data_IF_049410517669
#
_entry.id   IF_049410517669
#
_cell.length_a   1.000
_cell.length_b   1.000
_cell.length_c   1.000
_cell.angle_alpha   90.00
_cell.angle_beta   90.00
_cell.angle_gamma   90.00
#
_symmetry.space_group_name_H-M   'P 1'
#
loop_
_entity.id
_entity.type
_entity.pdbx_description
1 polymer ?
#
# COMPACT_ATOMS: atom_id res chain seq x y z
N UNK A 1 28.86 -51.21 -15.91
CA UNK A 1 27.70 -51.83 -15.24
C UNK A 1 27.72 -50.86 -13.85
N UNK A 2 28.33 -49.52 -13.84
CA UNK A 2 28.65 -48.78 -12.44
C UNK A 2 27.26 -47.31 -12.49
N UNK A 3 27.09 -46.89 -13.97
CA UNK A 3 26.20 -45.59 -13.93
C UNK A 3 24.86 -45.53 -13.96
N UNK A 4 24.34 -46.74 -13.81
CA UNK A 4 22.96 -47.19 -13.91
C UNK A 4 22.16 -47.07 -12.27
N UNK A 5 23.14 -47.00 -11.13
CA UNK A 5 23.39 -47.20 -9.81
C UNK A 5 22.71 -45.69 -9.32
N UNK A 6 23.40 -44.78 -9.56
CA UNK A 6 23.17 -43.28 -8.70
C UNK A 6 22.40 -43.10 -9.74
N UNK A 7 21.12 -42.98 -10.92
CA UNK A 7 20.45 -42.31 -11.50
C UNK A 7 19.32 -43.14 -10.59
N UNK A 8 19.35 -44.11 -10.04
CA UNK A 8 18.19 -44.85 -9.33
C UNK A 8 18.17 -44.35 -8.08
N UNK A 9 19.50 -43.87 -7.18
CA UNK A 9 19.34 -43.52 -5.85
C UNK A 9 18.66 -42.11 -5.65
N UNK A 10 19.30 -41.00 -7.18
CA UNK A 10 18.96 -39.58 -6.97
C UNK A 10 17.44 -39.63 -7.45
N UNK A 11 16.85 -40.65 -7.87
CA UNK A 11 15.13 -40.64 -8.39
C UNK A 11 14.52 -40.78 -6.84
N UNK A 12 15.12 -42.32 -6.54
CA UNK A 12 14.42 -42.63 -5.27
C UNK A 12 14.27 -41.46 -3.73
N UNK A 13 15.52 -41.01 -3.87
CA UNK A 13 15.76 -39.60 -3.01
C UNK A 13 14.72 -38.49 -3.17
N UNK A 14 14.87 -38.31 -4.50
CA UNK A 14 13.78 -36.88 -4.65
C UNK A 14 12.13 -37.51 -4.32
N UNK A 15 11.67 -38.86 -4.68
CA UNK A 15 10.72 -39.67 -4.49
C UNK A 15 10.11 -39.53 -3.31
N UNK A 16 11.24 -40.25 -2.53
CA UNK A 16 10.53 -39.89 -0.77
C UNK A 16 10.91 -38.23 -0.41
N UNK A 17 11.23 -37.40 -1.18
CA UNK A 17 11.36 -36.31 -0.38
C UNK A 17 10.07 -35.50 -1.06
N UNK A 18 9.97 -35.94 -1.99
CA UNK A 18 8.03 -35.68 -2.32
C UNK A 18 7.33 -36.17 -1.74
N UNK A 19 7.30 -37.17 -1.37
CA UNK A 19 5.92 -37.70 -0.74
C UNK A 19 6.12 -37.48 1.10
N UNK A 20 7.05 -37.02 1.82
CA UNK A 20 7.47 -36.19 2.81
C UNK A 20 6.63 -34.73 2.64
N UNK A 21 7.01 -34.10 1.67
CA UNK A 21 6.14 -33.30 1.48
C UNK A 21 4.79 -32.78 1.10
N UNK A 22 4.16 -34.39 0.28
CA UNK A 22 2.79 -33.89 0.15
C UNK A 22 1.96 -34.46 1.37
N UNK A 23 2.97 -35.37 2.01
CA UNK A 23 2.26 -35.67 3.88
C UNK A 23 2.37 -34.42 4.72
N UNK A 24 3.44 -33.73 4.41
CA UNK A 24 3.56 -32.48 5.61
C UNK A 24 2.90 -31.54 5.12
N UNK A 25 2.34 -31.25 4.09
CA UNK A 25 1.32 -30.25 3.70
C UNK A 25 0.03 -30.49 2.60
N UNK A 26 -0.17 -31.52 3.60
CA UNK A 26 -1.80 -32.31 3.01
C UNK A 26 -1.83 -32.28 1.54
N UNK A 27 -1.48 -32.47 0.70
CA UNK A 27 -1.54 -32.03 -0.86
C UNK A 27 -2.05 -33.37 -1.18
N UNK A 28 -2.48 -34.36 -0.35
CA UNK A 28 -3.69 -35.41 -1.25
C UNK A 28 -4.97 -35.20 -0.45
N UNK A 29 -5.03 -34.43 0.71
CA UNK A 29 -6.19 -34.42 0.86
C UNK A 29 -7.12 -33.44 0.19
N UNK A 30 -8.57 -33.28 -0.13
CA UNK A 30 -9.65 -32.27 -0.98
C UNK A 30 -9.43 -31.12 -0.29
N UNK A 31 -8.91 -30.48 -1.39
CA UNK A 31 -8.83 -28.80 -1.27
C UNK A 31 -9.79 -28.01 -0.65
N UNK A 32 -10.96 -28.37 0.04
CA UNK A 32 -11.48 -27.96 0.96
C UNK A 32 -11.30 -27.99 2.51
N UNK A 33 -10.68 -29.60 2.59
CA UNK A 33 -9.96 -29.59 4.01
C UNK A 33 -8.67 -28.77 3.62
N UNK A 34 -7.91 -28.57 3.08
CA UNK A 34 -6.65 -28.37 3.05
C UNK A 34 -7.05 -26.55 3.21
N UNK A 35 -7.43 -26.15 3.08
CA UNK A 35 -8.54 -25.21 3.26
C UNK A 35 -8.38 -24.67 4.46
N UNK A 36 -9.80 -25.39 4.90
CA UNK A 36 -10.03 -25.35 6.50
C UNK A 36 -9.03 -25.55 7.63
N UNK A 37 -7.88 -26.35 7.46
CA UNK A 37 -6.83 -27.20 8.39
C UNK A 37 -6.17 -25.67 8.18
N UNK A 38 -5.48 -25.24 6.91
CA UNK A 38 -5.02 -23.98 6.87
C UNK A 38 -5.53 -22.76 7.42
N UNK A 39 -7.36 -22.35 7.44
CA UNK A 39 -7.65 -21.32 7.87
C UNK A 39 -7.75 -21.76 10.03
N UNK A 40 -7.79 -23.20 10.60
CA UNK A 40 -7.50 -23.69 11.50
C UNK A 40 -6.31 -23.10 12.57
N UNK A 41 -5.12 -23.44 11.31
CA UNK A 41 -3.81 -22.84 11.62
C UNK A 41 -3.53 -21.26 11.87
N UNK A 42 -4.09 -20.72 10.95
CA UNK A 42 -4.37 -19.47 11.19
C UNK A 42 -4.50 -18.09 12.34
N UNK A 43 -5.90 -18.73 12.53
CA UNK A 43 -6.87 -18.67 13.79
C UNK A 43 -5.85 -18.86 14.88
N UNK A 44 -5.00 -20.26 15.06
CA UNK A 44 -3.68 -20.00 16.53
C UNK A 44 -3.03 -19.38 16.16
N UNK A 45 -2.78 -18.40 14.96
CA UNK A 45 -1.42 -17.89 14.44
C UNK A 45 -0.55 -18.37 14.28
N UNK A 46 -0.62 -19.75 13.71
CA UNK A 46 0.21 -20.53 12.86
C UNK A 46 0.13 -20.45 11.56
N UNK A 47 1.12 -19.14 10.44
CA UNK A 47 1.22 -19.11 9.50
C UNK A 47 1.86 -20.34 8.63
N UNK A 48 2.61 -21.13 9.18
CA UNK A 48 3.28 -22.30 8.69
C UNK A 48 4.47 -21.87 8.24
N UNK A 49 5.21 -22.74 8.01
CA UNK A 49 6.50 -22.61 7.33
C UNK A 49 6.83 -22.10 6.60
N UNK A 50 8.05 -21.42 5.50
CA UNK A 50 8.58 -21.52 4.49
C UNK A 50 9.26 -22.99 4.09
N UNK A 51 10.09 -23.44 3.01
CA UNK A 51 10.79 -24.22 2.44
C UNK A 51 12.19 -23.90 3.03
N UNK A 52 12.49 -23.02 4.03
CA UNK A 52 13.58 -22.77 4.80
C UNK A 52 13.54 -23.29 6.11
N UNK A 53 11.87 -24.06 6.13
CA UNK A 53 12.23 -24.21 7.33
C UNK A 53 11.66 -23.33 8.62
N UNK A 54 11.75 -21.99 8.31
CA UNK A 54 11.49 -20.92 9.30
C UNK A 54 9.79 -20.64 9.14
N UNK A 55 9.01 -20.75 10.28
CA UNK A 55 7.89 -19.73 10.57
C UNK A 55 7.67 -19.14 9.60
N UNK A 56 6.73 -18.78 8.98
CA UNK A 56 6.06 -17.82 7.94
C UNK A 56 6.23 -16.14 8.27
N UNK A 57 5.65 -16.62 10.16
CA UNK A 57 5.18 -15.37 10.52
C UNK A 57 6.78 -14.72 11.04
N UNK A 58 7.71 -15.20 11.55
CA UNK A 58 9.14 -14.71 11.83
C UNK A 58 9.35 -14.34 10.30
N UNK A 59 9.49 -14.71 9.08
CA UNK A 59 9.74 -14.12 8.24
C UNK A 59 9.21 -12.62 7.51
N UNK A 60 7.73 -12.50 7.89
CA UNK A 60 7.29 -11.32 8.08
C UNK A 60 6.96 -10.47 8.82
N UNK A 61 7.41 -11.09 9.85
CA UNK A 61 7.76 -9.82 11.23
C UNK A 61 9.17 -9.47 11.08
N UNK A 62 10.05 -9.85 10.19
CA UNK A 62 11.15 -8.70 9.71
C UNK A 62 10.91 -7.83 8.36
N UNK A 63 10.30 -8.44 7.91
CA UNK A 63 10.01 -7.79 6.36
C UNK A 63 9.12 -7.00 6.61
N UNK A 64 8.27 -6.67 7.51
CA UNK A 64 6.80 -6.18 7.75
C UNK A 64 7.19 -4.82 7.84
N UNK A 65 8.24 -4.38 9.20
CA UNK A 65 8.60 -2.99 9.23
C UNK A 65 9.09 -1.83 7.77
N UNK A 66 9.97 -2.33 7.12
CA UNK A 66 10.40 -2.25 5.87
C UNK A 66 9.21 -1.48 4.95
N UNK A 67 8.34 -2.74 4.57
CA UNK A 67 7.03 -1.88 4.07
C UNK A 67 6.30 -0.58 4.61
N UNK A 68 5.84 -1.24 6.12
CA UNK A 68 5.00 0.03 7.21
C UNK A 68 6.00 0.95 6.73
N UNK A 69 7.49 1.22 6.43
CA UNK A 69 7.39 2.40 6.90
C UNK A 69 7.64 3.33 5.22
N UNK A 70 7.59 2.19 4.58
CA UNK A 70 7.19 2.79 3.09
C UNK A 70 5.97 3.22 3.08
N UNK A 71 4.97 2.90 2.95
CA UNK A 71 3.68 2.91 3.10
C UNK A 71 3.13 4.01 3.67
N UNK A 72 3.85 4.48 5.12
CA UNK A 72 3.75 5.96 5.62
C UNK A 72 4.33 6.73 4.97
N UNK A 73 5.19 6.85 4.49
CA UNK A 73 6.35 7.84 3.76
C UNK A 73 4.87 8.36 2.50
N UNK A 74 4.74 7.18 1.91
CA UNK A 74 3.75 7.06 0.73
C UNK A 74 2.52 8.05 1.05
N UNK A 75 2.05 7.70 1.85
CA UNK A 75 0.58 8.01 2.71
C UNK A 75 0.98 9.95 3.15
N UNK A 76 2.17 9.78 3.71
CA UNK A 76 2.51 11.31 4.09
C UNK A 76 2.71 12.33 2.79
N UNK A 77 3.48 11.52 1.64
CA UNK A 77 3.65 12.28 0.73
C UNK A 77 2.51 13.00 -0.14
N UNK A 78 1.86 12.02 -0.22
CA UNK A 78 0.00 12.26 -1.08
C UNK A 78 -1.05 12.93 -0.81
N UNK A 79 -0.94 12.72 0.97
CA UNK A 79 -1.53 13.45 1.92
C UNK A 79 -0.82 14.91 1.82
N UNK A 80 0.06 15.42 2.40
CA UNK A 80 0.95 16.67 1.87
C UNK A 80 0.31 17.16 0.69
N UNK A 81 1.38 16.60 -0.42
CA UNK A 81 0.84 17.50 -1.82
C UNK A 81 -0.16 16.76 -2.58
N UNK A 82 -1.50 15.88 -2.27
CA UNK A 82 -2.63 15.65 -3.16
C UNK A 82 -3.53 16.60 -2.48
N UNK A 83 -3.67 16.97 -1.06
CA UNK A 83 -4.30 17.65 -0.02
C UNK A 83 -3.89 18.99 -0.54
N UNK A 84 -2.58 19.45 -0.33
CA UNK A 84 -1.98 20.68 -1.06
C UNK A 84 -2.64 21.42 -2.24
N UNK A 85 -2.25 20.66 -3.39
CA UNK A 85 -3.07 20.78 -4.47
C UNK A 85 -4.10 20.62 -4.86
N UNK A 86 -5.15 19.95 -4.07
CA UNK A 86 -6.45 19.31 -4.23
C UNK A 86 -7.03 20.88 -3.31
N UNK A 87 -6.45 21.88 -2.69
CA UNK A 87 -7.31 22.94 -2.01
C UNK A 87 -6.88 24.12 -2.58
N UNK A 88 -6.14 24.14 -3.33
CA UNK A 88 -5.36 25.39 -4.01
C UNK A 88 -6.47 25.30 -5.61
N UNK A 89 -6.56 23.91 -6.30
CA UNK A 89 -7.22 23.55 -7.39
C UNK A 89 -8.66 23.91 -7.07
N UNK A 90 -9.02 23.36 -5.69
CA UNK A 90 -10.72 23.90 -5.72
C UNK A 90 -10.68 24.97 -5.01
N UNK A 91 -10.26 25.78 -4.55
CA UNK A 91 -10.19 27.35 -3.82
C UNK A 91 -10.24 28.66 -5.37
N UNK A 92 -9.73 27.18 -6.49
CA UNK A 92 -9.52 28.40 -7.59
C UNK A 92 -10.49 27.93 -8.54
N UNK A 93 -11.44 27.04 -8.41
CA UNK A 93 -11.87 26.28 -9.66
C UNK A 93 -11.79 26.94 -11.09
N UNK A 94 -11.31 26.26 -12.36
CA UNK A 94 -11.70 27.26 -13.45
C UNK A 94 -10.73 27.75 -13.73
N UNK A 95 -9.55 27.86 -13.07
CA UNK A 95 -8.50 28.28 -13.32
C UNK A 95 -7.57 27.47 -13.97
N UNK A 96 -6.42 28.15 -14.77
CA UNK A 96 -5.18 27.83 -15.37
C UNK A 96 -4.27 26.57 -14.06
N UNK A 97 -4.53 26.93 -12.82
CA UNK A 97 -3.78 25.95 -12.09
C UNK A 97 -4.79 24.40 -11.48
N UNK A 98 -6.05 25.13 -11.33
CA UNK A 98 -6.96 23.86 -11.45
C UNK A 98 -6.80 22.50 -13.10
N UNK A 99 -6.66 23.44 -14.26
CA UNK A 99 -6.42 22.30 -15.17
C UNK A 99 -5.21 21.66 -15.29
N UNK A 100 -3.82 22.40 -15.00
CA UNK A 100 -2.28 21.95 -14.73
C UNK A 100 -2.13 20.37 -14.10
N UNK A 101 -3.00 21.05 -12.93
CA UNK A 101 -2.95 19.79 -11.57
C UNK A 101 -3.64 18.84 -12.45
N UNK A 102 -5.07 18.91 -12.79
CA UNK A 102 -5.84 17.67 -12.90
C UNK A 102 -4.86 16.89 -14.38
N UNK A 103 -4.29 17.68 -15.59
CA UNK A 103 -3.99 17.03 -16.93
C UNK A 103 -2.54 16.55 -15.93
N UNK A 104 -1.65 17.24 -15.25
CA UNK A 104 -0.62 16.50 -14.67
C UNK A 104 -1.13 15.21 -13.73
N UNK A 105 -2.41 15.25 -12.92
CA UNK A 105 -2.78 14.01 -12.15
C UNK A 105 -2.97 13.08 -13.50
N UNK A 106 -3.64 13.61 -14.59
CA UNK A 106 -4.01 12.43 -16.15
C UNK A 106 -3.03 11.85 -16.40
N UNK A 107 -1.46 12.33 -16.57
CA UNK A 107 -0.38 11.71 -17.66
C UNK A 107 0.19 10.70 -15.91
N UNK A 108 0.16 11.31 -15.27
CA UNK A 108 0.99 10.34 -13.79
C UNK A 108 0.01 8.85 -13.98
N UNK A 109 -1.05 9.21 -14.07
CA UNK A 109 -2.14 7.99 -14.01
C UNK A 109 -1.75 7.18 -15.08
N UNK A 110 -1.46 7.71 -16.31
CA UNK A 110 -1.25 6.83 -17.27
C UNK A 110 0.16 6.56 -17.71
N UNK A 111 1.02 7.19 -16.55
CA UNK A 111 2.18 6.26 -16.70
C UNK A 111 2.68 4.84 -15.48
N UNK A 112 2.94 3.67 -16.19
CA UNK A 112 3.12 2.48 -15.22
C UNK A 112 3.87 3.00 -13.81
N UNK A 113 3.38 2.42 -12.95
CA UNK A 113 4.82 2.77 -11.32
C UNK A 113 5.64 2.43 -11.82
N UNK A 114 6.19 1.57 -12.12
CA UNK A 114 7.40 0.93 -12.60
C UNK A 114 8.39 1.64 -13.68
N UNK A 115 7.91 2.62 -14.58
CA UNK A 115 8.21 3.23 -14.93
C UNK A 115 8.51 4.52 -14.34
N UNK A 116 7.66 5.04 -13.75
CA UNK A 116 7.92 6.03 -12.56
C UNK A 116 9.07 6.17 -11.65
N UNK A 117 9.30 4.82 -11.24
CA UNK A 117 10.33 4.05 -10.38
C UNK A 117 11.46 4.21 -10.96
N UNK A 118 12.01 3.92 -12.15
CA UNK A 118 12.77 3.69 -13.16
C UNK A 118 13.43 4.82 -13.37
N UNK A 119 12.31 5.78 -13.80
CA UNK A 119 12.97 7.12 -14.07
C UNK A 119 12.89 8.03 -13.05
N UNK A 120 12.53 7.51 -11.92
CA UNK A 120 12.88 8.22 -10.29
C UNK A 120 14.36 8.02 -10.08
N UNK A 121 14.96 7.28 -10.21
CA UNK A 121 15.65 5.94 -10.13
C UNK A 121 17.12 6.78 -11.01
N UNK A 122 16.66 6.74 -11.96
CA UNK A 122 17.81 7.73 -13.29
C UNK A 122 17.72 8.89 -13.26
N UNK A 123 16.84 9.79 -12.56
CA UNK A 123 16.53 11.28 -12.99
C UNK A 123 17.70 11.66 -11.28
N UNK A 124 16.62 11.16 -10.28
CA UNK A 124 17.33 11.92 -8.69
C UNK A 124 18.36 11.00 -8.27
N UNK A 125 18.46 9.86 -8.89
CA UNK A 125 19.69 8.64 -8.65
C UNK A 125 20.78 9.01 -9.05
N UNK A 126 20.83 8.99 -10.58
CA UNK A 126 22.22 8.81 -11.35
C UNK A 126 22.47 10.31 -11.57
N UNK A 127 21.59 10.98 -12.21
CA UNK A 127 21.54 12.56 -13.11
C UNK A 127 21.92 13.35 -12.08
N UNK A 128 21.22 13.55 -11.14
CA UNK A 128 21.07 14.60 -9.97
C UNK A 128 21.98 14.38 -8.29
N UNK A 129 21.52 12.81 -8.09
CA UNK A 129 22.79 11.99 -7.19
C UNK A 129 22.15 13.08 -5.82
N UNK A 130 21.04 12.99 -5.82
CA UNK A 130 20.00 13.61 -4.67
C UNK A 130 19.74 12.59 -3.61
N UNK A 131 19.90 11.45 -4.34
CA UNK A 131 18.62 10.59 -3.65
C UNK A 131 19.40 8.73 -3.43
N UNK A 132 19.31 8.13 -2.93
CA UNK A 132 19.65 6.69 -3.42
C UNK A 132 18.87 5.99 -4.59
N UNK A 133 19.90 5.48 -5.00
CA UNK A 133 18.85 4.60 -6.41
C UNK A 133 18.42 3.15 -5.80
N UNK A 134 19.26 2.75 -4.69
CA UNK A 134 18.72 1.63 -4.29
C UNK A 134 18.66 1.91 -2.76
N UNK A 135 17.68 1.21 -1.93
CA UNK A 135 18.04 1.40 -0.49
C UNK A 135 18.58 0.37 0.41
N UNK A 136 18.17 -0.90 -0.04
CA UNK A 136 19.12 -2.04 0.80
C UNK A 136 18.59 -2.83 1.86
N UNK A 137 18.99 -3.14 2.83
CA UNK A 137 18.93 -3.90 4.32
C UNK A 137 18.57 -2.61 5.19
N UNK A 138 19.25 -1.13 5.36
CA UNK A 138 19.12 -0.11 5.65
C UNK A 138 17.88 0.59 5.20
N UNK A 139 16.49 0.70 5.53
CA UNK A 139 15.56 1.48 5.21
C UNK A 139 15.60 2.84 6.55
N UNK A 140 16.55 3.26 5.99
CA UNK A 140 16.58 4.66 6.78
C UNK A 140 15.49 5.82 6.20
N UNK A 141 14.96 6.61 6.69
CA UNK A 141 13.73 7.43 6.17
C UNK A 141 13.97 8.44 4.82
N UNK A 142 15.02 8.79 5.16
CA UNK A 142 16.12 9.65 3.83
C UNK A 142 16.06 8.60 2.75
N UNK A 143 16.49 7.57 3.05
CA UNK A 143 16.91 6.34 1.49
C UNK A 143 14.80 5.84 1.32
N UNK A 144 14.30 6.18 1.94
CA UNK A 144 12.78 5.45 1.65
C UNK A 144 11.89 6.52 1.10
N UNK A 145 12.12 7.69 1.17
CA UNK A 145 11.22 9.37 0.88
C UNK A 145 11.20 9.18 -0.93
N UNK A 146 12.41 9.02 -1.70
CA UNK A 146 12.67 8.96 -2.83
C UNK A 146 11.09 7.67 -3.45
N UNK A 147 11.31 6.00 -3.01
CA UNK A 147 10.19 5.50 -2.78
C UNK A 147 8.97 5.78 -2.31
N UNK A 148 9.26 6.19 -1.83
CA UNK A 148 8.08 6.59 -1.33
C UNK A 148 6.98 7.51 -1.89
N UNK A 149 7.93 8.63 -2.67
CA UNK A 149 7.00 9.27 -4.03
C UNK A 149 6.86 8.67 -4.34
N UNK A 150 7.54 7.83 -5.23
CA UNK A 150 7.06 7.17 -6.73
C UNK A 150 6.00 6.00 -5.90
N UNK A 151 5.62 5.23 -4.87
CA UNK A 151 4.68 5.10 -4.23
C UNK A 151 3.29 6.08 -3.85
N UNK A 152 3.36 6.99 -3.25
CA UNK A 152 2.32 7.85 -3.10
C UNK A 152 2.01 8.36 -4.54
N UNK A 153 2.98 8.32 -5.31
CA UNK A 153 1.84 8.92 -6.91
C UNK A 153 0.86 8.29 -7.39
N UNK A 154 0.79 6.81 -7.03
CA UNK A 154 -0.52 6.15 -7.38
C UNK A 154 -1.31 6.90 -6.97
N UNK A 155 -1.80 7.37 -5.73
CA UNK A 155 -3.20 7.61 -5.26
C UNK A 155 -3.30 9.13 -5.45
N UNK A 156 -2.35 9.92 -5.47
CA UNK A 156 -1.76 10.82 -5.59
C UNK A 156 -3.03 11.85 -6.43
N UNK A 157 -2.98 11.31 -7.22
CA UNK A 157 -4.25 12.09 -8.65
C UNK A 157 -5.71 11.88 -7.84
N UNK A 158 -5.55 10.75 -7.53
CA UNK A 158 -7.17 10.63 -7.12
C UNK A 158 -7.34 11.77 -5.55
N UNK A 159 -6.51 11.81 -4.40
CA UNK A 159 -6.86 12.94 -3.41
C UNK A 159 -6.93 14.43 -4.02
N UNK A 160 -6.20 14.36 -4.73
CA UNK A 160 -5.94 15.61 -5.58
C UNK A 160 -7.47 15.77 -6.16
N UNK A 161 -7.87 15.15 -6.96
CA UNK A 161 -9.57 15.17 -7.29
C UNK A 161 -10.72 15.06 -6.22
N UNK A 162 -10.77 14.38 -5.57
CA UNK A 162 -11.29 14.21 -4.27
C UNK A 162 -11.15 15.73 -3.25
N UNK A 163 -10.15 16.16 -2.96
CA UNK A 163 -9.91 17.30 -2.37
C UNK A 163 -10.42 18.43 -2.94
N UNK A 164 -10.23 18.57 -4.60
CA UNK A 164 -10.63 19.76 -5.33
C UNK A 164 -12.07 19.46 -5.18
N UNK A 165 -12.67 18.65 -5.79
CA UNK A 165 -14.10 18.28 -5.45
C UNK A 165 -15.11 18.92 -3.89
N UNK A 166 -14.22 17.96 -2.86
CA UNK A 166 -14.54 18.65 -1.93
C UNK A 166 -14.88 20.01 -1.23
N UNK A 167 -13.71 20.50 -1.79
CA UNK A 167 -13.30 21.74 -1.52
C UNK A 167 -14.09 22.60 -2.26
N UNK A 168 -14.37 22.41 -3.37
CA UNK A 168 -15.08 23.65 -4.39
C UNK A 168 -16.66 23.49 -3.70
N UNK A 169 -17.34 22.49 -3.81
CA UNK A 169 -18.59 22.19 -3.12
C UNK A 169 -18.75 22.53 -1.59
N UNK A 170 -17.70 22.47 -0.65
CA UNK A 170 -17.80 23.42 0.53
C UNK A 170 -17.87 24.85 0.53
N UNK A 171 -17.18 25.39 -0.26
CA UNK A 171 -16.50 26.93 -1.11
C UNK A 171 -17.70 27.45 -0.96
N UNK A 172 -18.79 26.93 -2.06
CA UNK A 172 -19.62 27.18 -2.44
C UNK A 172 -21.21 26.94 -1.47
N UNK A 173 -21.05 26.56 -0.41
CA UNK A 173 -21.86 26.29 0.40
C UNK A 173 -22.78 27.56 1.03
N UNK A 174 -23.93 27.20 1.48
CA UNK A 174 -25.18 28.42 2.15
C UNK A 174 -23.96 28.71 3.86
N UNK A 175 -23.83 27.43 4.60
CA UNK A 175 -22.79 28.33 5.94
C UNK A 175 -21.66 28.59 5.83
N UNK A 176 -20.84 28.56 4.81
CA UNK A 176 -19.89 29.47 4.13
C UNK A 176 -20.27 31.30 3.83
N UNK A 177 -21.07 30.75 3.21
CA UNK A 177 -21.93 32.13 3.09
C UNK A 177 -22.20 33.51 4.19
N UNK A 178 -22.92 32.50 4.53
CA UNK A 178 -23.30 32.95 6.16
C UNK A 178 -21.60 33.25 6.82
N UNK A 179 -21.07 32.79 6.96
CA UNK A 179 -19.30 32.54 7.41
C UNK A 179 -19.20 33.73 7.27
N UNK A 180 -19.19 34.16 5.78
CA UNK A 180 -18.56 35.50 5.69
C UNK A 180 -19.14 36.52 5.13
N UNK A 181 -20.84 36.47 5.64
CA UNK A 181 -21.45 37.70 5.68
C UNK A 181 -21.64 38.32 7.25
N UNK A 182 -21.31 37.17 8.16
CA UNK A 182 -20.69 37.71 9.52
C UNK A 182 -19.52 38.37 10.12
N UNK A 183 -18.58 38.18 8.63
CA UNK A 183 -17.21 39.62 8.79
C UNK A 183 -16.26 38.37 9.04
N UNK A 184 -15.96 37.12 8.85
CA UNK A 184 -15.11 36.34 9.48
C UNK A 184 -14.09 36.69 8.13
N UNK A 185 -12.74 36.45 8.68
CA UNK A 185 -11.74 36.96 7.64
C UNK A 185 -11.43 35.38 6.67
N UNK A 186 -11.23 35.77 5.31
CA UNK A 186 -10.97 34.55 4.18
C UNK A 186 -10.12 33.38 4.53
N UNK A 187 -9.16 33.57 5.37
CA UNK A 187 -8.38 32.72 6.18
C UNK A 187 -8.99 31.86 7.32
N UNK A 188 -9.76 32.60 7.88
CA UNK A 188 -10.66 31.31 8.51
C UNK A 188 -12.06 30.89 8.08
N UNK A 189 -12.51 31.40 7.23
CA UNK A 189 -13.74 30.52 6.73
C UNK A 189 -12.87 29.29 5.70
N UNK A 190 -11.74 29.68 5.45
CA UNK A 190 -11.24 28.50 4.87
C UNK A 190 -10.72 27.53 5.23
N UNK A 191 -10.14 27.46 6.94
CA UNK A 191 -9.33 26.89 7.45
C UNK A 191 -10.20 25.71 8.23
N UNK A 192 -11.73 27.05 8.91
CA UNK A 192 -12.52 26.55 9.70
C UNK A 192 -13.76 25.91 9.24
N UNK A 193 -14.49 26.90 7.86
CA UNK A 193 -15.34 26.16 7.55
C UNK A 193 -15.31 25.28 6.04
N UNK A 194 -14.02 25.85 5.57
CA UNK A 194 -14.38 24.63 4.01
C UNK A 194 -13.58 23.65 4.27
N UNK A 195 -12.11 24.36 4.79
CA UNK A 195 -11.34 22.54 4.86
C UNK A 195 -11.77 21.61 5.87
N UNK A 196 -12.03 22.21 6.84
CA UNK A 196 -12.08 20.88 8.01
C UNK A 196 -13.53 20.00 7.60
N UNK A 197 -14.42 20.53 6.54
CA UNK A 197 -15.70 19.55 5.90
C UNK A 197 -15.20 19.12 4.39
N UNK A 198 -14.10 19.79 4.44
CA UNK A 198 -14.02 18.45 2.28
C UNK A 198 -13.03 18.07 3.17
N UNK A 199 -12.30 17.61 4.48
CA UNK A 199 -11.01 16.61 4.63
C UNK A 199 -11.86 15.07 4.98
N UNK A 200 -12.75 15.49 5.61
CA UNK A 200 -14.08 14.39 5.98
C UNK A 200 -13.22 12.95 5.08
N UNK A 201 -13.88 13.42 3.93
CA UNK A 201 -14.00 11.87 2.92
C UNK A 201 -12.41 12.28 2.76
N UNK A 202 -11.34 12.88 2.24
CA UNK A 202 -10.50 12.52 2.15
C UNK A 202 -9.84 11.81 3.10
N UNK A 203 -9.45 12.10 4.60
CA UNK A 203 -8.98 11.44 5.58
C UNK A 203 -10.11 9.72 5.44
N UNK A 204 -10.93 9.82 5.34
CA UNK A 204 -11.66 8.23 5.14
C UNK A 204 -10.85 7.75 3.89
N UNK A 205 -10.49 8.01 2.72
CA UNK A 205 -10.02 7.90 1.30
C UNK A 205 -8.44 7.31 1.97
N UNK A 206 -7.60 8.13 2.55
CA UNK A 206 -6.11 8.29 3.20
C UNK A 206 -6.03 6.77 4.23
N UNK A 207 -7.26 6.79 5.05
CA UNK A 207 -7.38 5.70 6.08
C UNK A 207 -7.21 4.03 5.16
N UNK A 208 -8.08 4.27 4.29
CA UNK A 208 -8.06 3.12 3.30
C UNK A 208 -7.13 2.69 2.55
N UNK A 209 -6.53 3.56 1.69
CA UNK A 209 -5.29 3.57 0.91
C UNK A 209 -4.22 2.90 1.72
N UNK A 210 -4.07 3.62 2.99
CA UNK A 210 -2.60 3.06 3.57
C UNK A 210 -2.52 1.66 3.58
N UNK A 211 -4.00 0.75 4.03
CA UNK A 211 -4.30 -0.13 3.02
C UNK A 211 -3.33 -1.27 1.37
N UNK A 212 -4.21 -0.14 0.67
CA UNK A 212 -3.92 -0.73 -0.60
C UNK A 212 -2.60 -0.35 -1.04
N UNK A 213 -1.87 0.77 -0.64
CA UNK A 213 -0.48 1.27 -0.30
C UNK A 213 0.40 0.27 0.04
N UNK A 214 0.30 -0.99 0.84
CA UNK A 214 0.86 -2.07 1.41
C UNK A 214 0.92 -3.12 0.11
N UNK A 215 -0.04 -3.53 -0.55
CA UNK A 215 0.03 -4.17 -1.46
C UNK A 215 0.48 -3.45 -2.91
N UNK A 216 0.60 -2.25 -2.86
CA UNK A 216 0.98 -1.50 -4.24
C UNK A 216 2.52 -1.23 -4.02
N UNK A 217 3.00 -1.58 -2.74
CA UNK A 217 4.61 -1.55 -2.37
C UNK A 217 5.35 -2.77 -2.89
N UNK A 218 4.95 -3.59 -3.51
CA UNK A 218 5.64 -5.16 -3.86
C UNK A 218 6.54 -4.49 -5.04
N UNK A 219 6.14 -3.90 -6.24
CA UNK A 219 6.45 -3.21 -7.16
C UNK A 219 7.82 -2.35 -7.09
N UNK A 220 7.05 -1.05 -6.42
CA UNK A 220 8.31 -0.08 -5.66
C UNK A 220 9.32 -0.93 -4.89
N UNK A 221 9.35 -1.71 -4.42
CA UNK A 221 10.21 -2.52 -3.39
C UNK A 221 11.13 -3.84 -3.69
N UNK A 222 10.60 -3.73 -4.96
CA UNK A 222 11.33 -4.70 -6.14
C UNK A 222 12.48 -3.69 -6.78
N UNK A 223 11.98 -2.68 -7.22
CA UNK A 223 12.83 -1.45 -7.99
C UNK A 223 13.56 -0.90 -7.26
N UNK A 224 13.75 -0.46 -6.13
CA UNK A 224 14.73 0.30 -5.34
C UNK A 224 15.11 -1.35 -4.50
N UNK A 225 15.01 -2.04 -4.51
CA UNK A 225 15.34 -3.17 -3.42
C UNK A 225 15.67 -3.05 -2.22
N UNK A 226 14.52 -2.95 -1.95
CA UNK A 226 14.01 -2.76 -0.40
C UNK A 226 13.22 -4.62 0.10
N UNK A 227 13.97 -4.39 1.49
CA UNK A 227 13.23 -6.14 1.97
C UNK A 227 12.40 -5.63 2.34
N UNK A 228 11.09 -5.76 2.30
CA UNK A 228 10.08 -5.87 2.45
C UNK A 228 9.03 -7.01 1.95
N UNK A 229 7.99 -7.09 2.54
CA UNK A 229 6.89 -7.64 2.39
C UNK A 229 6.64 -8.66 1.19
N UNK A 230 6.68 -7.44 0.09
CA UNK A 230 6.50 -7.69 -1.33
C UNK A 230 7.79 -8.30 -1.66
N UNK A 231 8.81 -7.94 -1.74
CA UNK A 231 10.00 -8.66 -1.95
C UNK A 231 10.19 -10.17 -1.71
N UNK A 232 9.57 -10.72 -0.25
CA UNK A 232 9.36 -11.83 0.05
C UNK A 232 8.69 -12.55 -1.10
N UNK A 233 7.43 -11.84 -0.79
CA UNK A 233 6.07 -12.42 -1.72
C UNK A 233 6.44 -12.81 -2.96
N UNK A 234 7.16 -11.70 -3.60
CA UNK A 234 7.85 -12.10 -5.23
C UNK A 234 8.77 -13.41 -5.35
N UNK A 235 9.67 -13.53 -4.21
CA UNK A 235 10.95 -14.35 -4.17
C UNK A 235 9.84 -15.81 -3.48
N UNK A 236 8.61 -15.96 -2.70
CA UNK A 236 8.04 -17.00 -2.82
C UNK A 236 7.32 -17.60 -4.09
N UNK A 237 6.50 -16.82 -5.22
CA UNK A 237 5.65 -16.78 -6.51
C UNK A 237 6.64 -16.86 -7.36
N UNK A 238 8.46 -16.67 -7.14
CA UNK A 238 9.38 -17.29 -8.01
C UNK A 238 10.01 -18.53 -7.84
N UNK A 239 9.85 -18.94 -6.63
CA UNK A 239 10.46 -20.40 -6.31
C UNK A 239 9.16 -21.14 -6.21
N UNK A 240 7.97 -21.01 -6.46
CA UNK A 240 6.71 -21.74 -6.54
C UNK A 240 6.31 -22.29 -5.02
N UNK A 241 6.56 -21.60 -4.07
CA UNK A 241 6.59 -21.85 -1.92
C UNK A 241 5.43 -21.22 -2.22
N UNK A 242 4.08 -22.38 -2.25
CA UNK A 242 2.53 -22.13 -2.21
C UNK A 242 2.48 -21.07 -0.70
N UNK A 243 2.81 -22.17 0.03
CA UNK A 243 2.72 -22.25 1.78
C UNK A 243 3.05 -20.55 2.23
N UNK A 244 3.68 -19.92 1.77
CA UNK A 244 4.76 -18.93 1.98
C UNK A 244 3.62 -17.53 1.60
N UNK A 245 3.22 -18.31 -0.14
CA UNK A 245 2.46 -17.11 -0.95
C UNK A 245 1.07 -16.87 0.25
N UNK A 246 0.59 -17.66 -0.10
CA UNK A 246 -1.11 -18.09 0.72
C UNK A 246 -0.53 -17.52 2.33
N UNK A 247 0.17 -17.51 2.83
CA UNK A 247 0.48 -16.87 4.28
C UNK A 247 0.28 -15.55 4.28
N UNK A 248 1.49 -15.13 3.30
CA UNK A 248 1.66 -13.14 3.35
C UNK A 248 0.57 -12.92 2.25
N UNK A 249 -0.45 -13.45 1.81
CA UNK A 249 -1.73 -12.71 1.08
C UNK A 249 -2.70 -13.12 2.23
N UNK A 250 -2.32 -13.78 3.03
CA UNK A 250 -3.37 -14.16 3.95
C UNK A 250 -3.13 -12.89 4.91
N UNK A 251 -2.36 -12.14 5.34
CA UNK A 251 -1.78 -11.27 6.21
C UNK A 251 -2.26 -10.40 5.88
N UNK A 252 -1.46 -9.93 4.17
CA UNK A 252 -2.02 -8.63 3.89
C UNK A 252 -3.67 -8.43 3.62
N UNK A 253 -4.40 -9.36 3.40
CA UNK A 253 -5.92 -9.10 3.26
C UNK A 253 -6.13 -8.95 5.06
N UNK A 254 -5.76 -9.39 5.82
CA UNK A 254 -6.20 -9.58 7.28
C UNK A 254 -5.93 -7.58 7.29
N UNK A 255 -4.30 -7.40 7.68
CA UNK A 255 -4.10 -5.98 7.66
C UNK A 255 -5.09 -5.11 6.75
N UNK A 256 -5.27 -5.27 5.37
CA UNK A 256 -6.61 -4.38 4.80
C UNK A 256 -7.93 -4.24 5.25
N UNK A 257 -8.51 -5.34 5.74
CA UNK A 257 -9.47 -5.37 6.56
C UNK A 257 -9.54 -4.64 7.94
N UNK A 258 -8.69 -5.00 8.96
CA UNK A 258 -8.38 -4.42 9.98
C UNK A 258 -8.42 -2.67 9.65
N UNK A 259 -7.52 -2.35 8.20
CA UNK A 259 -7.43 -0.78 8.34
C UNK A 259 -8.74 -0.52 7.81
N UNK A 260 -9.34 -0.80 7.01
CA UNK A 260 -10.57 -0.70 6.45
C UNK A 260 -11.60 -0.23 7.76
N UNK A 261 -11.45 -1.42 8.43
CA UNK A 261 -12.87 -1.20 9.66
C UNK A 261 -12.01 0.09 10.95
N UNK A 262 -10.92 0.06 11.07
CA UNK A 262 -10.46 1.16 11.73
C UNK A 262 -10.73 2.58 11.19
N UNK A 263 -11.07 2.65 9.29
CA UNK A 263 -11.48 3.69 9.35
C UNK A 263 -12.86 3.59 8.99
N UNK A 264 -13.89 3.35 8.78
CA UNK A 264 -14.97 2.68 9.17
C UNK A 264 -15.65 3.07 10.68
N UNK A 265 -15.13 2.85 11.60
CA UNK A 265 -15.18 3.05 12.83
C UNK A 265 -14.36 4.69 13.57
N UNK A 266 -13.61 5.38 12.84
CA UNK A 266 -13.23 6.31 12.61
C UNK A 266 -13.83 7.14 12.47
N UNK A 267 -14.76 7.14 11.16
CA UNK A 267 -15.76 7.77 10.12
C UNK A 267 -17.15 7.88 11.38
N UNK A 268 -17.55 6.71 11.77
CA UNK A 268 -18.61 6.20 12.61
C UNK A 268 -18.83 7.50 13.90
N UNK A 269 -16.88 7.69 14.23
CA UNK A 269 -17.13 8.41 15.80
C UNK A 269 -16.75 10.25 15.27
N UNK A 270 -16.22 9.81 14.15
CA UNK A 270 -15.97 11.26 13.24
C UNK A 270 -17.59 11.90 12.73
N UNK A 271 -18.50 11.63 12.51
CA UNK A 271 -19.91 11.14 12.08
C UNK A 271 -20.80 11.77 13.00
N UNK A 272 -21.68 12.88 13.65
CA UNK A 272 -22.25 12.95 14.27
C UNK A 272 -23.69 12.73 13.72
N UNK A 273 -23.59 12.75 12.69
CA UNK A 273 -25.29 13.20 12.00
C UNK A 273 -25.58 11.49 11.99
N UNK A 274 -24.57 10.29 11.97
CA UNK A 274 -25.51 9.02 12.18
C UNK A 274 -26.47 8.25 13.25
N UNK A 275 -26.19 9.11 14.09
CA UNK A 275 -27.07 9.50 15.58
C UNK A 275 -28.37 9.71 15.58
N UNK A 276 -29.28 9.57 14.62
CA UNK A 276 -30.89 9.66 14.72
C UNK A 276 -31.76 8.27 14.23
N UNK A 277 -31.63 7.54 14.82
CA UNK A 277 -32.90 6.59 14.81
C UNK A 277 -33.56 7.01 16.27
#
# INVERSE_FOLDING_TARGET
MGQNATHRQTGVGAAQVAAQLRARYHLDDPFIVQYLRYLGGVLRGDLGRSYSGLPVSSVLAHAFPATLRLALIALVVEAVLGIGFGVIAGLRTGGLFDAGVLIIGLVIIAVPIFVLGFLAQFVFGVKLGIAPVTVGERSTFGRLLLPGIVLGSVSFAYVVRLTRSAVAANAQADYVRTATAKGLSRPRVVAVHILRNSLIPVVTFLGADLGALMGGAIVTEGIFNIHGVGGVLYQAVTRQEAPTVVSIVTVLVGIYLITNLAVDLLYAALDPRIRYG
#
